data_IF_750243602626
#
_entry.id   IF_750243602626
#
_cell.length_a   1.000
_cell.length_b   1.000
_cell.length_c   1.000
_cell.angle_alpha   90.00
_cell.angle_beta   90.00
_cell.angle_gamma   90.00
#
_symmetry.space_group_name_H-M   'P 1'
#
loop_
_entity.id
_entity.type
_entity.pdbx_description
1 polymer ?
#
# COMPACT_ATOMS: atom_id res chain seq x y z
N UNK A 1 -2.65 -1.69 31.78
CA UNK A 1 -2.28 -1.10 30.75
C UNK A 1 -2.46 -2.20 29.81
N UNK A 2 -3.56 -1.61 28.77
CA UNK A 2 -3.78 -3.01 27.91
C UNK A 2 -2.89 -3.14 26.64
N UNK A 3 -2.38 -3.89 26.44
CA UNK A 3 -0.95 -4.25 25.33
C UNK A 3 -1.37 -5.07 24.15
N UNK A 4 -2.34 -4.50 23.75
CA UNK A 4 -3.28 -5.15 22.61
C UNK A 4 -3.00 -3.92 21.40
N UNK A 5 -2.11 -3.87 20.87
CA UNK A 5 -1.72 -2.71 19.74
C UNK A 5 -2.52 -3.16 18.69
N UNK A 6 -3.36 -4.02 18.57
CA UNK A 6 -4.05 -4.64 17.44
C UNK A 6 -5.69 -4.60 17.76
N UNK A 7 -6.77 -4.00 17.14
CA UNK A 7 -7.73 -4.64 17.16
C UNK A 7 -8.13 -5.84 16.08
N UNK A 8 -9.14 -6.66 16.83
CA UNK A 8 -9.41 -7.85 16.26
C UNK A 8 -10.60 -7.45 15.13
N UNK A 9 -10.82 -8.31 13.91
CA UNK A 9 -11.91 -8.29 12.77
C UNK A 9 -13.43 -8.01 13.46
N UNK A 10 -14.15 -8.32 14.38
CA UNK A 10 -15.09 -8.07 15.40
C UNK A 10 -15.18 -6.41 15.82
N UNK A 11 -14.16 -6.45 16.79
CA UNK A 11 -14.04 -5.01 17.45
C UNK A 11 -14.22 -3.78 16.43
N UNK A 12 -13.19 -3.99 15.03
CA UNK A 12 -13.60 -3.32 13.80
C UNK A 12 -14.73 -2.91 13.16
N UNK A 13 -15.19 -4.67 12.70
CA UNK A 13 -16.53 -4.06 12.46
C UNK A 13 -17.91 -3.29 13.06
N UNK A 14 -17.54 -3.87 14.24
CA UNK A 14 -18.34 -2.87 15.34
C UNK A 14 -18.35 -1.28 15.61
N UNK A 15 -16.91 -1.02 15.25
CA UNK A 15 -16.61 0.48 15.12
C UNK A 15 -17.21 0.79 14.19
N UNK A 16 -17.12 0.54 12.57
CA UNK A 16 -17.35 1.10 11.63
C UNK A 16 -18.97 0.66 11.26
N UNK A 17 -19.54 0.02 11.79
CA UNK A 17 -21.38 -0.21 11.88
C UNK A 17 -21.17 -1.31 10.73
N UNK A 18 -20.50 -2.45 10.37
CA UNK A 18 -20.42 -3.28 9.05
C UNK A 18 -20.77 -4.80 9.92
N UNK A 19 -20.95 -6.14 9.31
CA UNK A 19 -20.91 -7.45 9.53
C UNK A 19 -18.89 -7.86 9.66
N UNK A 20 -18.27 -8.53 10.29
CA UNK A 20 -17.19 -8.86 10.46
C UNK A 20 -16.91 -9.85 8.91
N UNK A 21 -17.84 -10.62 8.66
CA UNK A 21 -17.57 -11.17 7.25
C UNK A 21 -17.65 -10.20 6.11
N UNK A 22 -18.64 -8.97 5.71
CA UNK A 22 -18.39 -8.46 5.00
C UNK A 22 -17.25 -7.56 4.94
N UNK A 23 -16.62 -7.23 6.04
CA UNK A 23 -15.15 -6.67 6.40
C UNK A 23 -13.80 -7.71 5.72
N UNK A 24 -14.43 -8.34 6.15
CA UNK A 24 -13.00 -10.18 5.57
C UNK A 24 -13.45 -9.82 4.11
N UNK A 25 -13.83 -9.31 3.42
CA UNK A 25 -14.17 -9.99 1.63
C UNK A 25 -14.25 -8.30 1.35
N UNK A 26 -14.55 -7.61 1.82
CA UNK A 26 -14.83 -6.10 1.49
C UNK A 26 -13.54 -5.16 1.59
N UNK A 27 -12.87 -5.55 2.30
CA UNK A 27 -11.43 -4.10 3.04
C UNK A 27 -10.95 -3.83 2.09
N UNK A 28 -10.50 -4.35 1.51
CA UNK A 28 -9.43 -4.06 -0.06
C UNK A 28 -10.04 -2.62 -0.37
N UNK A 29 -11.15 -2.66 -1.00
CA UNK A 29 -12.28 -1.61 -1.76
C UNK A 29 -12.90 -0.66 -0.83
N UNK A 30 -12.56 -1.43 0.45
CA UNK A 30 -12.82 -0.41 1.36
C UNK A 30 -11.96 0.70 1.68
N UNK A 31 -10.46 -0.03 1.67
CA UNK A 31 -9.67 0.89 2.01
C UNK A 31 -9.14 1.91 0.79
N UNK A 32 -9.90 1.25 -0.86
CA UNK A 32 -9.36 2.46 -1.53
C UNK A 32 -10.03 3.39 -1.73
N UNK A 33 -11.76 2.96 -1.23
CA UNK A 33 -12.39 4.23 -1.12
C UNK A 33 -12.69 5.20 -0.05
N UNK A 34 -12.42 4.87 1.36
CA UNK A 34 -12.26 5.53 2.32
C UNK A 34 -10.58 5.52 2.73
N UNK A 35 -9.97 5.10 2.62
CA UNK A 35 -8.25 5.27 3.60
C UNK A 35 -8.35 4.42 4.45
N UNK A 36 -9.07 3.73 4.42
CA UNK A 36 -9.09 3.08 5.63
C UNK A 36 -7.88 2.04 6.11
N UNK A 37 -7.57 1.55 6.93
CA UNK A 37 -5.76 1.40 7.57
C UNK A 37 -5.78 -0.27 6.82
N UNK A 38 -4.80 -0.54 6.33
CA UNK A 38 -4.69 -2.05 6.32
C UNK A 38 -4.32 -3.20 6.80
N UNK A 39 -4.39 -3.89 6.63
CA UNK A 39 -4.80 -5.16 7.52
C UNK A 39 -3.13 -5.68 7.50
N UNK A 40 -3.15 -6.36 9.04
CA UNK A 40 -1.54 -6.77 9.25
C UNK A 40 -1.95 -7.94 8.15
N UNK A 41 -0.74 -8.86 7.18
CA UNK A 41 -0.48 -9.83 6.44
C UNK A 41 -0.58 -11.18 7.79
N UNK A 42 -0.22 -11.00 8.82
CA UNK A 42 -0.03 -11.96 10.14
C UNK A 42 -1.58 -13.12 10.50
N UNK A 43 -2.21 -11.76 9.99
CA UNK A 43 -4.30 -11.83 10.64
C UNK A 43 -5.02 -11.24 10.06
N UNK A 44 -6.42 -11.48 10.38
CA UNK A 44 -7.55 -10.76 10.17
C UNK A 44 -7.77 -9.31 10.92
N UNK A 45 -6.63 -8.54 11.30
CA UNK A 45 -6.10 -7.78 12.72
C UNK A 45 -5.78 -6.67 12.18
N UNK A 46 -6.29 -5.23 12.82
CA UNK A 46 -5.70 -4.24 12.41
C UNK A 46 -4.78 -3.73 13.69
N UNK A 47 -4.03 -2.63 13.06
CA UNK A 47 -3.57 -1.35 14.19
C UNK A 47 -4.39 -0.90 15.04
N UNK A 48 -4.28 -0.46 15.90
CA UNK A 48 -5.78 -0.12 17.10
C UNK A 48 -5.54 1.36 16.93
N UNK A 49 -4.36 1.60 17.13
CA UNK A 49 -4.01 3.48 16.85
C UNK A 49 -4.39 3.48 15.46
N UNK A 50 -4.10 3.11 14.43
CA UNK A 50 -4.62 3.36 12.62
C UNK A 50 -5.99 3.63 12.96
N UNK A 51 -7.10 2.52 13.69
CA UNK A 51 -8.05 2.55 13.28
C UNK A 51 -8.62 3.60 14.17
N UNK A 52 -7.88 3.74 15.62
CA UNK A 52 -8.84 5.43 16.40
C UNK A 52 -8.46 6.40 15.42
N UNK A 53 -7.39 6.57 14.68
CA UNK A 53 -7.00 7.66 14.43
C UNK A 53 -7.71 8.01 13.04
N UNK A 54 -8.19 6.95 12.23
CA UNK A 54 -9.46 7.27 10.83
C UNK A 54 -10.23 7.62 11.56
N UNK A 55 -11.21 6.82 12.59
CA UNK A 55 -12.43 6.46 13.12
C UNK A 55 -12.08 8.61 14.07
N UNK A 56 -11.33 9.15 14.79
CA UNK A 56 -11.05 10.26 14.96
C UNK A 56 -11.24 11.61 13.33
N UNK A 57 -11.06 10.89 12.60
CA UNK A 57 -11.04 11.78 11.03
C UNK A 57 -12.19 11.85 10.37
N UNK A 58 -12.83 10.94 11.28
CA UNK A 58 -14.86 11.02 10.69
C UNK A 58 -14.13 9.70 9.24
N UNK A 59 -13.62 9.09 8.98
CA UNK A 59 -13.91 8.33 8.29
C UNK A 59 -12.97 9.22 6.98
N UNK A 60 -12.22 10.28 6.67
CA UNK A 60 -12.40 11.61 5.79
C UNK A 60 -10.71 11.18 5.87
N UNK A 61 -9.66 10.22 5.40
CA UNK A 61 -8.54 10.52 4.57
C UNK A 61 -9.14 10.67 3.34
N UNK A 62 -8.69 11.92 2.30
CA UNK A 62 -9.46 11.56 1.27
C UNK A 62 -7.87 10.62 0.89
N UNK A 63 -8.28 9.94 -0.06
CA UNK A 63 -7.42 8.97 -0.73
C UNK A 63 -6.90 9.78 -1.76
N UNK A 64 -5.51 10.48 -1.72
CA UNK A 64 -4.47 10.69 -2.68
C UNK A 64 -4.37 9.61 -3.45
N UNK A 65 -4.62 9.32 -4.19
CA UNK A 65 -4.38 8.19 -5.24
C UNK A 65 -2.91 7.80 -5.14
N UNK A 66 -2.05 7.95 -4.54
CA UNK A 66 -0.52 6.98 -4.34
C UNK A 66 -0.88 5.82 -5.29
N UNK A 67 -0.42 6.23 -7.01
CA UNK A 67 -0.21 5.54 -8.08
C UNK A 67 0.78 4.27 -6.90
N UNK A 68 0.53 2.95 -7.19
CA UNK A 68 1.32 1.70 -6.67
C UNK A 68 2.26 0.99 -7.39
N UNK A 69 2.93 2.25 -8.43
CA UNK A 69 3.72 1.79 -9.37
C UNK A 69 5.18 3.39 -9.18
N UNK A 70 4.71 4.10 -8.08
CA UNK A 70 5.53 5.48 -8.15
C UNK A 70 7.15 4.90 -7.78
N UNK A 71 7.86 4.05 -8.47
CA UNK A 71 9.27 3.82 -8.62
C UNK A 71 10.13 5.30 -9.52
N UNK A 72 9.79 6.19 -8.68
CA UNK A 72 10.09 7.77 -9.32
C UNK A 72 12.03 7.39 -9.01
N UNK A 73 12.39 6.38 -8.75
CA UNK A 73 13.98 6.23 -8.31
C UNK A 73 14.61 4.65 -9.34
N UNK A 74 14.02 4.38 -9.39
CA UNK A 74 14.47 2.91 -9.41
C UNK A 74 14.98 2.54 -11.16
N UNK A 75 14.21 3.49 -12.24
CA UNK A 75 14.37 3.45 -13.54
C UNK A 75 15.73 3.65 -13.81
N UNK A 76 16.40 4.61 -12.68
CA UNK A 76 18.15 4.92 -13.14
C UNK A 76 18.99 3.98 -12.54
N UNK A 77 18.64 3.00 -11.40
CA UNK A 77 19.86 2.38 -11.03
C UNK A 77 19.63 1.19 -12.34
N UNK A 78 18.25 0.49 -12.70
CA UNK A 78 18.31 -0.65 -14.04
C UNK A 78 19.26 0.12 -15.57
N UNK A 79 19.20 1.39 -15.38
CA UNK A 79 19.62 1.98 -16.53
C UNK A 79 21.47 1.72 -16.41
N UNK A 80 21.81 2.16 -15.12
CA UNK A 80 22.95 1.88 -14.42
C UNK A 80 23.48 0.73 -15.04
N UNK A 81 22.82 -0.38 -14.45
CA UNK A 81 23.09 -1.56 -14.41
C UNK A 81 23.14 -2.30 -15.90
N UNK A 82 22.44 -1.81 -16.58
CA UNK A 82 22.21 -2.21 -18.18
C UNK A 82 23.20 -1.95 -18.93
N UNK A 83 23.59 -0.26 -18.60
CA UNK A 83 25.42 -0.24 -19.37
C UNK A 83 26.41 -0.76 -18.69
N UNK A 84 26.45 -0.71 -17.70
CA UNK A 84 27.43 -1.53 -16.76
C UNK A 84 27.46 -3.13 -17.18
N UNK A 85 26.78 -3.58 -17.59
CA UNK A 85 26.38 -4.86 -18.73
C UNK A 85 27.52 -4.93 -20.20
N UNK A 86 26.05 -3.95 -20.77
CA UNK A 86 26.81 -3.55 -21.89
C UNK A 86 28.15 -3.62 -22.06
N UNK A 87 29.05 -2.07 -21.15
CA UNK A 87 30.75 -1.82 -21.03
C UNK A 87 31.37 -3.55 -20.96
N UNK A 88 30.99 -4.37 -20.42
CA UNK A 88 31.50 -5.36 -20.03
C UNK A 88 31.66 -6.58 -21.44
N UNK A 89 30.61 -6.32 -21.78
CA UNK A 89 30.52 -7.48 -23.45
C UNK A 89 30.42 -6.82 -24.72
N UNK A 90 30.54 -5.26 -24.52
CA UNK A 90 31.21 -5.21 -25.68
C UNK A 90 29.93 -4.38 -26.88
N UNK A 91 29.37 -4.77 -25.97
CA UNK A 91 27.49 -4.60 -27.19
C UNK A 91 27.63 -2.98 -27.27
N UNK A 92 27.29 -2.12 -28.43
CA UNK A 92 26.76 -1.00 -29.00
C UNK A 92 25.15 -1.32 -28.74
N UNK A 93 24.60 -0.02 -28.08
CA UNK A 93 23.00 -0.15 -28.12
C UNK A 93 23.03 0.15 -29.83
N UNK A 94 21.73 -0.42 -30.22
CA UNK A 94 21.17 -1.13 -31.24
C UNK A 94 20.19 0.48 -31.84
N UNK A 95 19.41 1.27 -31.30
CA UNK A 95 19.01 2.18 -31.81
C UNK A 95 18.90 3.85 -31.50
N UNK A 96 19.40 4.20 -32.75
CA UNK A 96 19.38 5.29 -33.79
C UNK A 96 18.72 6.26 -33.40
N UNK A 97 19.91 7.34 -33.25
CA UNK A 97 19.08 8.82 -32.92
C UNK A 97 18.71 9.23 -34.60
N UNK A 98 17.27 9.36 -34.91
CA UNK A 98 16.52 10.49 -35.76
C UNK A 98 16.73 11.57 -35.70
N UNK A 99 17.51 12.58 -36.48
CA UNK A 99 17.17 14.32 -36.56
C UNK A 99 16.10 14.25 -36.64
#
# INVERSE_FOLDING_TARGET
MLTNETACLEEVAAAIGKRPSWLKRHWRRFHEQTGFPRKIPAGDVWPRRAVEAWLRTGGQFAVQPMADNQNDGAADMVSAAAASLLARYGAKPRYGAKQ
#
